data_IF_975912322984
#
_entry.id   IF_975912322984
#
_cell.length_a   1.000
_cell.length_b   1.000
_cell.length_c   1.000
_cell.angle_alpha   90.00
_cell.angle_beta   90.00
_cell.angle_gamma   90.00
#
_symmetry.space_group_name_H-M   'P 1'
#
loop_
_entity.id
_entity.type
_entity.pdbx_description
1 polymer ?
#
# COMPACT_ATOMS: atom_id res chain seq x y z
N UNK A 1 12.73 15.77 -35.63
CA UNK A 1 11.88 15.44 -34.44
C UNK A 1 10.57 16.02 -34.64
N UNK A 2 10.02 15.41 -35.53
CA UNK A 2 8.39 15.93 -35.77
C UNK A 2 7.84 15.10 -34.24
N UNK A 3 6.79 16.14 -32.74
CA UNK A 3 6.69 15.34 -31.86
C UNK A 3 5.22 15.62 -32.23
N UNK A 4 4.81 14.75 -32.62
CA UNK A 4 3.48 14.47 -33.51
C UNK A 4 2.57 14.23 -31.80
N UNK A 5 2.48 15.49 -31.49
CA UNK A 5 1.14 15.46 -30.29
C UNK A 5 -0.34 15.04 -31.36
N UNK A 6 -0.75 14.10 -31.48
CA UNK A 6 -1.97 12.94 -31.49
C UNK A 6 -3.10 13.40 -30.22
N UNK A 7 -3.70 14.57 -30.49
CA UNK A 7 -4.87 14.84 -29.44
C UNK A 7 -5.93 13.79 -29.85
N UNK A 8 -6.11 12.63 -29.70
CA UNK A 8 -7.17 12.03 -29.95
C UNK A 8 -8.35 11.50 -29.18
N UNK A 9 -9.36 11.58 -29.65
CA UNK A 9 -10.46 11.52 -28.18
C UNK A 9 -10.80 10.14 -28.70
N UNK A 10 -11.40 9.65 -27.83
CA UNK A 10 -12.48 8.02 -27.84
C UNK A 10 -11.67 6.96 -28.33
N UNK A 11 -10.24 6.56 -28.11
CA UNK A 11 -9.42 5.40 -28.39
C UNK A 11 -9.97 4.18 -28.63
N UNK A 12 -10.28 3.43 -29.15
CA UNK A 12 -10.67 2.01 -29.23
C UNK A 12 -9.75 1.18 -28.47
N UNK A 13 -8.57 1.26 -29.21
CA UNK A 13 -7.19 0.54 -28.95
C UNK A 13 -5.99 1.63 -29.67
N UNK A 14 -4.80 1.33 -28.70
CA UNK A 14 -3.79 1.97 -29.69
C UNK A 14 -2.63 1.21 -29.26
N UNK A 15 -1.45 0.67 -30.17
CA UNK A 15 0.02 0.40 -30.04
C UNK A 15 0.75 1.24 -30.15
N UNK A 16 1.00 1.86 -28.97
CA UNK A 16 2.50 3.12 -28.85
C UNK A 16 3.46 2.77 -29.02
N UNK A 17 4.36 3.02 -30.50
CA UNK A 17 5.48 2.51 -30.65
C UNK A 17 6.76 3.12 -30.03
N UNK A 18 7.77 2.92 -29.56
CA UNK A 18 8.70 3.16 -28.52
C UNK A 18 9.38 4.22 -29.03
N UNK A 19 9.88 5.45 -28.10
CA UNK A 19 10.40 6.83 -28.71
C UNK A 19 9.36 7.96 -28.41
N UNK A 20 7.56 7.23 -28.42
CA UNK A 20 6.99 8.21 -28.99
C UNK A 20 5.96 8.76 -27.93
N UNK A 21 5.51 10.09 -28.24
CA UNK A 21 4.91 11.14 -27.13
C UNK A 21 3.31 10.99 -28.07
N UNK A 22 2.33 10.37 -26.90
CA UNK A 22 0.73 10.56 -26.89
C UNK A 22 0.36 11.38 -26.20
N UNK A 23 -0.75 12.15 -26.38
CA UNK A 23 -1.68 12.59 -25.60
C UNK A 23 -3.15 12.45 -26.24
N UNK A 24 -3.77 11.82 -25.17
CA UNK A 24 -5.42 11.35 -25.61
C UNK A 24 -6.40 12.05 -24.55
N UNK A 25 -7.40 11.81 -25.03
CA UNK A 25 -8.71 11.43 -24.11
C UNK A 25 -9.91 10.34 -24.18
N UNK A 26 -9.89 10.00 -23.06
CA UNK A 26 -10.66 8.66 -23.22
C UNK A 26 -9.91 7.61 -23.91
N UNK A 27 -9.06 6.66 -23.58
CA UNK A 27 -8.44 5.29 -24.55
C UNK A 27 -9.36 4.15 -23.68
N UNK A 28 -9.51 3.22 -24.20
CA UNK A 28 -10.28 2.11 -23.73
C UNK A 28 -9.23 0.72 -23.67
N UNK A 29 -7.79 0.76 -24.42
CA UNK A 29 -6.52 0.14 -24.20
C UNK A 29 -5.55 0.55 -25.20
N UNK A 30 -4.65 0.60 -24.16
CA UNK A 30 -2.91 0.62 -24.98
C UNK A 30 -2.19 -0.11 -24.66
N UNK A 31 -1.28 -0.55 -25.28
CA UNK A 31 0.09 -0.66 -25.10
C UNK A 31 1.01 -0.11 -25.09
N UNK A 32 1.82 0.58 -24.23
CA UNK A 32 2.99 1.68 -24.28
C UNK A 32 4.25 0.38 -24.97
N UNK A 33 4.88 1.01 -25.24
CA UNK A 33 6.39 0.40 -26.39
C UNK A 33 7.70 1.43 -25.00
N UNK A 34 8.59 0.53 -25.51
CA UNK A 34 9.87 1.20 -24.28
C UNK A 34 9.76 2.61 -24.58
N UNK A 35 10.83 3.16 -23.89
CA UNK A 35 10.56 5.03 -23.82
C UNK A 35 9.55 6.09 -24.31
N UNK A 36 8.59 5.33 -24.15
CA UNK A 36 7.57 6.16 -24.32
C UNK A 36 6.51 6.79 -23.68
N UNK A 37 6.04 8.27 -24.01
CA UNK A 37 5.37 8.56 -23.13
C UNK A 37 3.86 9.04 -23.46
N UNK A 38 3.11 8.97 -22.40
CA UNK A 38 1.20 9.02 -22.83
C UNK A 38 1.00 9.92 -21.34
N UNK A 39 -0.04 11.03 -21.79
CA UNK A 39 -0.72 11.60 -21.47
C UNK A 39 -2.11 11.45 -21.66
N UNK A 40 -2.97 10.99 -20.72
CA UNK A 40 -4.34 10.78 -20.77
C UNK A 40 -5.11 11.55 -19.77
N UNK A 41 -6.23 11.20 -19.94
CA UNK A 41 -7.17 12.02 -18.88
C UNK A 41 -8.21 10.63 -18.26
N UNK A 42 -8.75 9.70 -18.87
CA UNK A 42 -9.01 8.46 -18.63
C UNK A 42 -8.52 7.09 -19.34
N UNK A 43 -8.10 5.83 -18.69
CA UNK A 43 -7.73 4.96 -19.56
C UNK A 43 -8.70 3.68 -19.13
N UNK A 44 -9.54 2.99 -19.46
CA UNK A 44 -9.45 1.71 -19.10
C UNK A 44 -8.76 0.22 -18.78
N UNK A 45 -7.62 -0.14 -19.91
CA UNK A 45 -6.63 -0.37 -19.77
C UNK A 45 -5.12 0.03 -20.15
N UNK A 46 -4.09 -0.07 -19.37
CA UNK A 46 -2.88 0.06 -20.01
C UNK A 46 -1.83 -1.19 -19.36
N UNK A 47 -1.11 -1.60 -20.62
CA UNK A 47 -0.12 -2.50 -20.32
C UNK A 47 1.16 -1.21 -21.19
N UNK A 48 2.02 -1.36 -19.95
CA UNK A 48 3.48 -0.56 -19.70
C UNK A 48 3.99 -1.86 -20.66
N UNK A 49 5.55 -1.30 -21.25
CA UNK A 49 6.60 -1.90 -21.44
C UNK A 49 7.77 -1.46 -20.85
N UNK A 50 8.99 -1.92 -20.51
CA UNK A 50 9.92 -0.78 -19.95
C UNK A 50 9.82 0.17 -19.92
N UNK A 51 10.71 1.18 -19.31
CA UNK A 51 11.55 2.45 -19.04
C UNK A 51 9.81 3.77 -19.43
N UNK A 52 8.88 2.99 -19.79
CA UNK A 52 7.38 4.05 -20.09
C UNK A 52 7.29 4.73 -19.04
N UNK A 53 6.92 6.36 -19.75
CA UNK A 53 6.03 7.29 -18.92
C UNK A 53 4.33 7.20 -18.72
N UNK A 54 3.62 7.78 -18.21
CA UNK A 54 2.49 7.67 -18.02
C UNK A 54 1.86 8.56 -16.64
N UNK A 55 1.20 9.12 -17.49
CA UNK A 55 0.42 10.84 -16.99
C UNK A 55 -0.90 10.68 -16.84
N UNK A 56 -1.77 10.08 -16.13
CA UNK A 56 -3.29 9.92 -16.11
C UNK A 56 -4.36 10.89 -14.95
N UNK A 57 -5.41 11.19 -15.35
CA UNK A 57 -6.40 11.71 -14.29
C UNK A 57 -6.82 10.29 -13.66
N UNK A 58 -7.60 9.48 -14.39
CA UNK A 58 -8.23 8.26 -14.07
C UNK A 58 -7.70 6.95 -14.65
N UNK A 59 -7.26 5.76 -14.11
CA UNK A 59 -6.88 4.56 -14.84
C UNK A 59 -7.93 3.58 -14.15
N UNK A 60 -9.06 2.62 -14.77
CA UNK A 60 -9.03 1.88 -14.32
C UNK A 60 -8.61 0.22 -14.15
N UNK A 61 -6.90 0.06 -14.79
CA UNK A 61 -6.13 -1.10 -14.70
C UNK A 61 -5.42 -1.08 -15.77
N UNK A 62 -3.63 -0.62 -14.90
CA UNK A 62 -2.84 -1.03 -15.35
C UNK A 62 -1.74 -2.29 -14.69
N UNK A 63 -1.31 -2.41 -15.77
CA UNK A 63 0.36 -3.75 -15.56
C UNK A 63 0.94 -2.66 -16.01
N UNK A 64 2.04 -2.69 -15.29
CA UNK A 64 3.52 -1.92 -14.95
C UNK A 64 4.59 -2.74 -15.92
N UNK A 65 5.32 -2.14 -16.51
CA UNK A 65 6.51 -3.07 -16.71
C UNK A 65 7.79 -2.50 -16.06
N UNK A 66 9.17 -3.13 -16.17
CA UNK A 66 10.31 -3.04 -15.49
C UNK A 66 10.74 -1.01 -15.75
N UNK A 67 11.70 -0.76 -14.52
CA UNK A 67 11.91 0.62 -14.67
C UNK A 67 10.42 1.80 -15.30
N UNK A 68 9.31 0.97 -15.46
CA UNK A 68 8.20 1.63 -15.70
C UNK A 68 7.39 2.72 -14.77
N UNK A 69 7.05 4.17 -14.76
CA UNK A 69 6.29 4.98 -14.17
C UNK A 69 5.40 5.77 -14.52
N UNK A 70 4.64 5.83 -13.04
CA UNK A 70 2.71 5.91 -13.68
C UNK A 70 2.58 7.00 -12.84
N UNK A 71 2.17 8.28 -13.15
CA UNK A 71 1.59 9.47 -12.27
C UNK A 71 -0.12 9.52 -12.86
N UNK A 72 -0.65 9.28 -11.35
CA UNK A 72 -2.65 9.28 -11.72
C UNK A 72 -3.24 9.80 -10.15
N UNK A 73 -4.38 10.47 -10.68
CA UNK A 73 -5.01 10.86 -9.73
C UNK A 73 -5.42 10.03 -8.89
N UNK A 74 -6.50 8.38 -9.89
CA UNK A 74 -7.21 7.46 -9.44
C UNK A 74 -6.60 6.57 -10.29
N UNK A 75 -6.38 5.14 -9.65
CA UNK A 75 -6.19 4.02 -9.82
C UNK A 75 -6.81 2.94 -9.25
N UNK A 76 -8.27 2.14 -10.11
CA UNK A 76 -8.63 1.24 -9.59
C UNK A 76 -8.12 0.12 -9.35
N UNK A 77 -7.19 -0.49 -9.99
CA UNK A 77 -6.39 -1.75 -10.07
C UNK A 77 -4.51 -1.06 -10.53
N UNK A 78 -3.68 -1.44 -9.92
CA UNK A 78 -2.52 -1.55 -10.20
C UNK A 78 -1.64 -2.94 -10.13
N UNK A 79 -1.51 -3.59 -11.03
CA UNK A 79 0.06 -4.92 -10.68
C UNK A 79 0.95 -4.01 -10.99
N UNK A 80 2.55 -4.24 -10.89
CA UNK A 80 3.58 -3.41 -10.82
C UNK A 80 4.54 -4.29 -11.37
N UNK A 81 5.41 -4.22 -11.89
CA UNK A 81 6.51 -4.51 -12.57
C UNK A 81 7.73 -4.30 -11.55
N UNK A 82 8.95 -5.13 -11.84
CA UNK A 82 9.91 -4.07 -10.56
C UNK A 82 10.55 -3.20 -11.33
N UNK A 83 11.21 -2.58 -9.92
CA UNK A 83 11.90 -1.23 -10.01
C UNK A 83 10.77 -0.44 -10.68
N UNK A 84 9.16 -0.43 -11.05
CA UNK A 84 8.41 0.76 -11.40
C UNK A 84 8.20 1.56 -10.12
N UNK A 85 7.85 2.92 -10.79
CA UNK A 85 7.48 4.37 -9.95
C UNK A 85 6.09 4.81 -9.87
N UNK A 86 5.61 4.12 -8.85
CA UNK A 86 4.08 4.81 -8.68
C UNK A 86 3.68 5.89 -7.96
N UNK A 87 3.00 7.42 -8.74
CA UNK A 87 2.39 8.24 -8.09
C UNK A 87 0.93 8.12 -8.24
N UNK A 88 0.07 7.72 -7.00
CA UNK A 88 -1.09 7.96 -6.87
C UNK A 88 -1.89 8.95 -5.67
N UNK A 89 -2.98 9.84 -6.15
CA UNK A 89 -4.04 9.88 -4.88
C UNK A 89 -4.58 8.72 -4.37
N UNK A 90 -5.29 8.18 -5.27
CA UNK A 90 -6.26 6.85 -4.73
C UNK A 90 -5.68 5.92 -4.90
N UNK A 91 -5.71 4.76 -4.58
CA UNK A 91 -5.59 3.56 -5.43
C UNK A 91 -6.74 2.62 -4.71
N UNK A 92 -7.43 1.58 -5.46
CA UNK A 92 -8.47 1.14 -4.58
C UNK A 92 -7.66 -0.67 -4.32
N UNK A 93 -7.33 -1.25 -5.34
CA UNK A 93 -6.40 -2.28 -5.59
C UNK A 93 -5.06 -2.22 -6.10
N UNK A 94 -4.02 -2.70 -5.50
CA UNK A 94 -2.63 -2.73 -5.52
C UNK A 94 -2.07 -4.03 -5.26
N UNK A 95 -1.73 -4.74 -6.24
CA UNK A 95 -0.57 -6.15 -6.30
C UNK A 95 0.94 -5.58 -7.03
N UNK A 96 1.49 -5.82 -5.82
CA UNK A 96 3.09 -5.26 -6.19
C UNK A 96 4.16 -6.85 -6.40
N UNK A 97 4.74 -6.55 -7.37
CA UNK A 97 5.94 -6.98 -7.50
C UNK A 97 7.01 -6.27 -7.19
N UNK A 98 8.03 -6.35 -6.30
CA UNK A 98 9.10 -6.01 -5.87
C UNK A 98 9.79 -4.66 -6.32
N UNK A 99 10.34 -3.75 -5.41
CA UNK A 99 11.38 -2.90 -5.48
C UNK A 99 10.90 -1.32 -6.24
N UNK A 100 10.63 -0.61 -5.72
CA UNK A 100 9.93 0.72 -6.67
C UNK A 100 9.18 1.62 -5.86
N UNK A 101 9.85 2.67 -5.90
CA UNK A 101 9.00 4.11 -4.99
C UNK A 101 7.95 4.38 -5.21
N UNK A 102 6.87 3.75 -4.31
CA UNK A 102 5.36 3.94 -4.12
C UNK A 102 5.03 4.94 -3.36
N UNK A 103 4.72 6.08 -3.62
CA UNK A 103 3.64 7.38 -2.27
C UNK A 103 2.23 7.44 -3.40
N UNK A 104 1.57 6.95 -2.15
CA UNK A 104 0.18 7.11 -2.23
C UNK A 104 -0.50 8.09 -1.40
N UNK A 105 -1.44 8.93 -1.31
CA UNK A 105 -2.22 9.47 0.03
C UNK A 105 -3.09 8.47 0.15
N UNK A 106 -3.73 7.40 -0.27
CA UNK A 106 -4.87 6.51 -0.01
C UNK A 106 -4.77 4.93 -1.23
N UNK A 107 -5.11 4.03 -0.42
CA UNK A 107 -4.85 2.50 -0.44
C UNK A 107 -6.06 1.86 0.14
N UNK A 108 -6.84 1.27 -0.47
CA UNK A 108 -8.09 0.36 0.37
C UNK A 108 -7.22 -1.00 0.20
N UNK A 109 -6.81 -1.36 -0.35
CA UNK A 109 -5.88 -2.66 -0.40
C UNK A 109 -4.14 -2.89 -1.17
N UNK A 110 -3.55 -3.71 -0.22
CA UNK A 110 -2.17 -3.77 -0.62
C UNK A 110 -2.01 -5.36 -0.53
N UNK A 111 -1.87 -5.66 -1.52
CA UNK A 111 -0.70 -6.83 -1.53
C UNK A 111 0.44 -6.84 -2.16
N UNK A 112 1.43 -7.10 -1.01
CA UNK A 112 2.33 -7.05 -1.58
C UNK A 112 3.51 -8.60 -1.82
N UNK A 113 4.38 -8.25 -2.36
CA UNK A 113 5.27 -10.10 -2.59
C UNK A 113 6.47 -8.99 -1.78
N UNK A 114 7.47 -10.26 -1.57
CA UNK A 114 8.96 -9.75 -0.84
C UNK A 114 9.52 -8.56 -1.68
N UNK A 115 10.53 -8.32 -0.62
CA UNK A 115 11.13 -7.36 -0.31
C UNK A 115 10.89 -6.06 -1.73
N UNK A 116 9.07 -5.44 -1.17
CA UNK A 116 8.93 -4.44 -1.49
C UNK A 116 8.82 -2.95 -0.50
N UNK A 117 8.37 -1.95 -0.76
CA UNK A 117 8.81 -0.76 0.04
C UNK A 117 7.82 0.36 -0.80
N UNK A 118 6.83 -0.01 0.38
CA UNK A 118 4.96 0.96 -0.01
C UNK A 118 5.68 2.24 0.96
N UNK A 119 5.91 3.73 0.29
CA UNK A 119 5.39 4.48 1.11
C UNK A 119 3.64 5.41 1.01
N UNK A 120 2.85 4.86 1.98
CA UNK A 120 1.65 5.23 1.92
C UNK A 120 0.83 6.51 3.28
N UNK A 121 -0.11 7.46 2.88
CA UNK A 121 -0.38 7.85 4.30
C UNK A 121 -1.69 7.10 4.71
N UNK A 122 -2.56 7.09 4.25
CA UNK A 122 -3.45 5.80 4.58
C UNK A 122 -3.44 4.81 3.98
N UNK A 123 -3.98 3.99 4.38
CA UNK A 123 -4.30 1.94 4.17
C UNK A 123 -5.26 1.36 5.02
N UNK A 124 -6.57 1.23 4.24
CA UNK A 124 -7.51 0.43 4.55
C UNK A 124 -7.20 -1.08 5.11
N UNK A 125 -6.58 -1.42 4.32
CA UNK A 125 -6.00 -3.13 4.50
C UNK A 125 -4.68 -2.90 3.34
N UNK A 126 -3.68 -3.92 4.64
CA UNK A 126 -2.66 -4.58 4.10
C UNK A 126 -2.85 -6.18 4.34
N UNK A 127 -2.06 -6.70 2.86
CA UNK A 127 -1.74 -8.43 3.29
C UNK A 127 -0.63 -8.01 2.89
N UNK A 128 0.78 -8.91 3.52
CA UNK A 128 2.39 -8.92 3.09
C UNK A 128 2.71 -10.64 3.14
N UNK A 129 3.49 -10.58 2.45
CA UNK A 129 4.46 -11.58 2.70
C UNK A 129 6.05 -11.53 3.36
N UNK A 130 6.60 -12.23 3.90
CA UNK A 130 7.18 -12.40 5.42
C UNK A 130 8.29 -11.45 5.78
N UNK A 131 8.78 -10.86 3.99
CA UNK A 131 9.56 -9.98 3.83
C UNK A 131 10.08 -8.44 3.42
N UNK A 132 8.76 -7.88 3.59
CA UNK A 132 8.11 -6.92 3.05
C UNK A 132 8.70 -5.78 4.18
N UNK A 133 8.10 -4.29 3.54
CA UNK A 133 8.71 -3.21 4.37
C UNK A 133 7.71 -1.76 4.11
N UNK A 134 6.70 -1.86 4.85
CA UNK A 134 5.56 -0.82 4.81
C UNK A 134 6.38 0.74 5.89
N UNK A 135 6.26 1.69 5.29
CA UNK A 135 6.00 3.14 5.67
C UNK A 135 4.49 3.34 5.49
N UNK A 136 3.55 3.22 6.93
CA UNK A 136 2.70 3.99 6.59
C UNK A 136 2.14 4.77 7.85
N UNK A 137 1.29 5.89 7.55
CA UNK A 137 1.10 6.42 8.70
C UNK A 137 -0.20 6.25 9.75
N UNK A 138 -1.12 5.87 8.93
CA UNK A 138 -2.30 5.08 9.42
C UNK A 138 -2.99 4.22 8.76
N UNK A 139 -3.06 2.37 9.53
CA UNK A 139 -3.71 1.59 8.87
C UNK A 139 -5.04 1.22 9.56
N UNK A 140 -6.17 0.62 8.94
CA UNK A 140 -7.14 0.66 9.77
C UNK A 140 -6.71 -0.93 9.97
N UNK A 141 -6.65 -2.05 9.16
CA UNK A 141 -6.24 -3.44 9.27
C UNK A 141 -5.11 -3.92 8.44
N UNK A 142 -4.48 -4.94 9.10
CA UNK A 142 -3.44 -5.64 9.34
C UNK A 142 -3.22 -7.32 8.98
N UNK A 143 -3.14 -7.90 8.62
CA UNK A 143 -3.34 -9.55 8.36
C UNK A 143 -1.87 -10.02 8.07
N UNK A 144 -1.27 -11.15 8.66
CA UNK A 144 0.33 -11.77 8.30
C UNK A 144 1.09 -10.34 7.83
N UNK A 145 1.89 -9.66 8.89
CA UNK A 145 2.74 -8.83 8.25
C UNK A 145 3.87 -8.30 9.51
N UNK A 146 5.01 -8.03 8.71
CA UNK A 146 6.58 -7.09 9.47
C UNK A 146 6.31 -5.83 9.16
N UNK A 147 5.90 -5.25 9.96
CA UNK A 147 5.71 -3.48 10.12
C UNK A 147 6.78 -2.33 10.97
N UNK A 148 6.74 -1.60 10.61
CA UNK A 148 7.33 0.15 11.06
C UNK A 148 6.34 0.91 10.61
N UNK A 149 5.08 0.57 11.46
CA UNK A 149 3.91 1.73 11.10
C UNK A 149 3.71 2.85 12.58
N UNK A 150 3.00 3.97 12.49
CA UNK A 150 2.74 4.73 13.61
C UNK A 150 0.95 5.12 13.52
N UNK A 151 0.30 4.35 13.65
CA UNK A 151 -1.14 4.12 14.07
C UNK A 151 -2.15 2.99 13.63
N UNK A 152 -2.21 2.16 14.31
CA UNK A 152 -2.75 0.64 14.03
C UNK A 152 -4.20 0.83 14.64
N UNK A 153 -5.66 0.39 13.72
CA UNK A 153 -6.43 0.46 14.56
C UNK A 153 -6.98 -1.19 15.23
N UNK A 154 -6.61 -2.59 13.63
CA UNK A 154 -6.51 -3.55 14.28
C UNK A 154 -5.49 -4.14 13.98
N UNK A 155 -5.07 -5.61 14.17
CA UNK A 155 -4.18 -6.38 14.03
C UNK A 155 -4.68 -7.55 14.30
N UNK A 156 -4.74 -8.61 13.18
CA UNK A 156 -4.49 -10.39 13.74
C UNK A 156 -3.33 -10.66 13.25
N UNK A 157 -2.90 -11.95 13.52
CA UNK A 157 -1.52 -12.75 13.13
C UNK A 157 -1.00 -11.76 12.70
N UNK A 158 0.04 -11.30 13.01
CA UNK A 158 1.65 -10.59 12.31
C UNK A 158 2.43 -10.06 13.71
N UNK A 159 3.91 -9.78 13.08
CA UNK A 159 4.75 -9.51 13.98
C UNK A 159 5.25 -7.84 13.81
N UNK A 160 5.12 -7.20 14.64
CA UNK A 160 5.31 -5.59 14.84
C UNK A 160 5.89 -4.76 15.54
N UNK A 161 6.79 -3.67 15.21
CA UNK A 161 7.62 -3.09 16.07
C UNK A 161 7.01 -1.86 16.62
N UNK A 162 7.75 -0.56 16.98
CA UNK A 162 6.75 0.34 17.72
C UNK A 162 5.76 0.51 17.04
N UNK A 163 5.22 0.72 17.77
CA UNK A 163 3.51 1.54 16.95
C UNK A 163 2.58 1.69 18.35
N UNK A 164 1.93 2.54 17.76
CA UNK A 164 0.23 2.94 18.94
C UNK A 164 -0.65 2.15 18.10
N UNK A 165 -1.72 0.93 18.76
CA UNK A 165 -2.18 -0.22 18.48
C UNK A 165 -3.62 0.02 19.35
N UNK A 166 -4.77 0.51 18.54
CA UNK A 166 -6.02 0.19 19.42
C UNK A 166 -6.60 -0.94 19.26
N UNK A 167 -6.05 -2.00 18.66
CA UNK A 167 -6.85 -3.61 19.23
C UNK A 167 -5.86 -4.61 18.71
N UNK A 168 -5.66 -5.62 19.38
CA UNK A 168 -4.97 -6.88 19.13
C UNK A 168 -5.70 -8.04 19.32
N UNK A 169 -5.43 -8.89 18.09
CA UNK A 169 -5.99 -10.39 18.27
C UNK A 169 -4.82 -11.58 17.91
N UNK A 170 -4.19 -12.24 18.89
CA UNK A 170 -3.65 -13.26 17.91
C UNK A 170 -2.27 -13.41 17.41
N UNK A 171 -1.43 -12.24 17.84
CA UNK A 171 -0.37 -11.76 17.68
C UNK A 171 1.28 -12.12 17.94
N UNK A 172 2.04 -11.53 17.79
CA UNK A 172 3.80 -11.05 18.66
C UNK A 172 4.16 -9.87 18.14
N UNK A 173 4.29 -8.93 19.77
CA UNK A 173 4.47 -7.54 19.44
C UNK A 173 5.93 -7.14 19.94
N UNK A 174 6.58 -6.23 19.72
CA UNK A 174 7.75 -5.48 20.56
C UNK A 174 6.95 -4.27 20.88
N UNK A 175 7.96 -3.63 21.22
CA UNK A 175 7.53 -2.00 22.03
C UNK A 175 6.38 -1.50 21.66
N UNK A 176 5.45 -1.51 21.93
CA UNK A 176 3.86 -0.16 21.28
C UNK A 176 2.94 0.13 22.68
N UNK A 177 2.04 0.94 22.03
CA UNK A 177 1.61 1.57 23.01
C UNK A 177 0.11 0.77 22.59
N UNK A 178 -0.79 0.29 23.48
CA UNK A 178 -1.81 -0.55 23.11
C UNK A 178 -2.72 -0.27 23.90
N UNK A 179 -4.18 -0.23 23.47
CA UNK A 179 -5.40 0.58 24.00
C UNK A 179 -6.06 -1.06 24.51
N UNK A 180 -6.31 -2.18 23.70
CA UNK A 180 -6.90 -3.67 23.80
C UNK A 180 -6.06 -4.53 23.53
N UNK A 181 -6.10 -5.69 24.32
CA UNK A 181 -5.38 -6.81 23.97
C UNK A 181 -6.13 -8.41 24.21
N UNK A 182 -6.52 -9.16 22.92
CA UNK A 182 -7.35 -10.37 23.22
C UNK A 182 -6.67 -11.66 22.67
N UNK A 183 -6.12 -12.52 23.41
CA UNK A 183 -5.42 -13.57 23.15
C UNK A 183 -4.05 -13.20 22.13
N UNK A 184 -3.11 -12.53 22.93
CA UNK A 184 -1.75 -12.23 22.59
C UNK A 184 -0.47 -12.81 22.95
N UNK A 185 0.91 -12.46 22.54
CA UNK A 185 1.69 -12.66 23.47
C UNK A 185 3.04 -11.79 23.13
N UNK A 186 2.96 -10.57 24.37
CA UNK A 186 3.97 -9.32 23.86
C UNK A 186 5.14 -9.01 25.16
N UNK A 187 5.49 -8.08 24.27
CA UNK A 187 7.43 -7.96 24.63
C UNK A 187 6.95 -6.29 25.89
N UNK A 188 7.81 -6.06 25.82
CA UNK A 188 8.16 -4.90 26.35
C UNK A 188 6.99 -3.76 26.12
N UNK A 189 5.83 -3.20 26.76
CA UNK A 189 4.55 -2.40 26.57
C UNK A 189 3.89 -1.64 27.55
N UNK A 190 3.37 -0.61 26.92
CA UNK A 190 2.13 0.38 27.66
C UNK A 190 0.80 -0.66 27.29
N UNK A 191 0.18 -0.62 28.40
CA UNK A 191 -1.37 -1.31 27.93
C UNK A 191 -2.12 -0.50 28.57
N UNK A 192 -3.51 -0.51 28.03
CA UNK A 192 -4.58 0.24 28.51
C UNK A 192 -5.39 -1.15 29.43
N UNK A 193 -5.98 -2.03 28.69
CA UNK A 193 -6.83 -3.16 29.24
C UNK A 193 -6.94 -3.95 28.73
N UNK A 194 -6.69 -5.16 29.31
CA UNK A 194 -6.39 -6.52 29.02
C UNK A 194 -7.86 -7.05 29.34
N UNK A 195 -8.17 -8.43 28.45
CA UNK A 195 -8.91 -9.52 28.45
C UNK A 195 -8.26 -10.85 28.62
N UNK A 196 -7.95 -11.42 29.55
CA UNK A 196 -6.94 -12.65 29.67
C UNK A 196 -7.84 -14.10 29.49
N UNK A 197 -7.75 -14.39 28.12
CA UNK A 197 -8.06 -16.06 28.30
C UNK A 197 -6.51 -16.57 28.75
N UNK A 198 -7.11 -17.95 28.68
CA UNK A 198 -6.02 -18.85 29.73
C UNK A 198 -4.41 -19.65 28.82
N UNK A 199 -4.42 -18.56 27.36
CA UNK A 199 -3.07 -18.80 26.76
C UNK A 199 -2.13 -17.13 26.55
N UNK A 200 -2.58 -16.34 27.34
CA UNK A 200 -1.83 -15.14 27.47
C UNK A 200 -1.05 -14.54 28.22
N UNK A 201 0.58 -14.64 27.37
CA UNK A 201 1.61 -13.85 28.24
C UNK A 201 2.29 -13.08 28.61
N UNK A 202 1.96 -11.62 29.04
CA UNK A 202 3.05 -10.44 29.31
C UNK A 202 4.18 -10.04 29.64
N UNK A 203 4.95 -9.30 29.07
CA UNK A 203 6.53 -9.20 29.70
C UNK A 203 6.53 -8.13 30.61
N UNK A 204 7.37 -7.68 30.95
CA UNK A 204 6.90 -6.30 31.66
C UNK A 204 6.56 -5.52 31.39
N UNK A 205 5.46 -4.95 32.19
CA UNK A 205 4.05 -3.57 31.74
C UNK A 205 4.66 -2.53 32.63
N UNK A 206 4.11 -1.42 32.80
CA UNK A 206 3.88 -0.76 33.39
C UNK A 206 1.83 -0.33 33.18
N UNK A 207 1.11 -1.46 34.02
CA UNK A 207 0.12 -1.22 33.57
C UNK A 207 -0.65 0.09 34.64
N UNK A 208 -1.22 0.73 34.24
CA UNK A 208 -1.92 2.57 34.56
C UNK A 208 -3.38 1.65 35.29
N UNK A 209 -3.46 1.16 35.46
CA UNK A 209 -5.05 1.01 35.89
C UNK A 209 -5.08 0.22 37.60
N UNK A 210 -4.02 0.02 38.13
CA UNK A 210 -3.65 -0.53 39.86
C UNK A 210 -3.85 0.34 40.55
N UNK A 211 -5.15 1.50 40.59
CA UNK A 211 -5.80 2.73 41.30
C UNK A 211 -7.08 2.76 41.29
N UNK A 212 -7.37 1.63 41.65
CA UNK A 212 -9.08 2.53 42.40
C UNK A 212 -9.92 1.06 42.63
N UNK A 213 -10.02 0.38 44.05
CA UNK A 213 -10.51 -0.45 44.73
C UNK A 213 -9.90 -0.83 45.77
N UNK A 214 -9.39 0.11 46.78
CA UNK A 214 -9.50 -0.58 48.14
C UNK A 214 -9.12 0.32 49.47
N UNK A 215 -10.22 0.73 49.25
CA UNK A 215 -10.61 1.83 50.90
C UNK A 215 -11.58 0.76 51.35
N UNK A 216 -11.08 0.22 52.58
CA UNK A 216 -11.93 0.19 53.47
C UNK A 216 -11.24 -1.11 53.97
#
# INVERSE_FOLDING_TARGET
>A
GEDSHLGATNIARVNQEDDSHLGATNIAGINQGEDSHLGATNIARVNQEGDSHLGATNIAGINQGEDSHVGATNIARVNQGDDSHLGATNIAEEEDSHLGEIIIAGVNQVNQGDDSHLGATNIARVNQEEDSHLGATNIARVEDSHLGATNIARVEDSHLGATNIARVEDSHLGATNIARVEDSHLGATNIARVNQGDDSHLGATNDSQKKRGEKE
#
